data_IF_337918640250
#
_entry.id   IF_337918640250
#
_cell.length_a   1.000
_cell.length_b   1.000
_cell.length_c   1.000
_cell.angle_alpha   90.00
_cell.angle_beta   90.00
_cell.angle_gamma   90.00
#
_symmetry.space_group_name_H-M   'P 1'
#
loop_
_entity.id
_entity.type
_entity.pdbx_description
1 polymer ?
#
# COMPACT_ATOMS: atom_id res chain seq x y z
N UNK A 1 -5.86 -16.55 -16.36
CA UNK A 1 -6.41 -15.26 -16.59
C UNK A 1 -7.41 -15.09 -15.22
N UNK A 2 -8.63 -16.18 -15.02
CA UNK A 2 -9.07 -15.61 -13.55
C UNK A 2 -8.53 -15.55 -12.09
N UNK A 3 -7.78 -16.42 -12.02
CA UNK A 3 -6.85 -16.46 -10.69
C UNK A 3 -5.85 -14.94 -10.41
N UNK A 4 -5.36 -14.57 -11.79
CA UNK A 4 -4.60 -13.10 -11.95
C UNK A 4 -5.46 -12.08 -11.72
N UNK A 5 -6.45 -12.32 -12.55
CA UNK A 5 -7.76 -11.11 -12.41
C UNK A 5 -7.72 -11.10 -10.95
N UNK A 6 -8.53 -11.66 -10.32
CA UNK A 6 -8.45 -12.10 -8.75
C UNK A 6 -7.56 -11.05 -7.61
N UNK A 7 -6.09 -11.73 -8.40
CA UNK A 7 -5.32 -10.80 -7.41
C UNK A 7 -5.43 -9.83 -7.80
N UNK A 8 -5.39 -8.91 -8.93
CA UNK A 8 -5.48 -7.89 -9.18
C UNK A 8 -6.17 -7.07 -9.03
N UNK A 9 -7.52 -8.03 -8.23
CA UNK A 9 -8.50 -7.24 -7.68
C UNK A 9 -8.21 -6.81 -6.23
N UNK A 10 -7.39 -7.91 -5.62
CA UNK A 10 -7.07 -7.82 -4.18
C UNK A 10 -6.15 -6.59 -4.61
N UNK A 11 -5.18 -6.66 -5.02
CA UNK A 11 -4.24 -5.58 -4.98
C UNK A 11 -5.22 -4.15 -5.29
N UNK A 12 -5.56 -3.77 -6.16
CA UNK A 12 -6.22 -2.82 -6.08
C UNK A 12 -7.54 -1.98 -4.85
N UNK A 13 -8.37 -3.63 -4.38
CA UNK A 13 -8.86 -2.89 -3.05
C UNK A 13 -7.94 -2.66 -1.93
N UNK A 14 -6.25 -3.54 -1.88
CA UNK A 14 -5.60 -2.83 -0.79
C UNK A 14 -5.29 -1.39 -0.90
N UNK A 15 -4.52 -1.23 -2.71
CA UNK A 15 -4.16 0.11 -2.87
C UNK A 15 -5.17 1.74 -2.79
N UNK A 16 -6.55 1.11 -2.87
CA UNK A 16 -7.81 1.98 -2.62
C UNK A 16 -7.78 1.93 -1.01
N UNK A 17 -7.60 1.39 -0.05
CA UNK A 17 -7.81 1.93 1.09
C UNK A 17 -6.44 2.40 1.35
N UNK A 18 -5.43 1.98 1.11
CA UNK A 18 -3.67 2.93 1.54
C UNK A 18 -4.05 4.27 0.82
N UNK A 19 -4.59 4.10 -0.32
CA UNK A 19 -4.44 5.73 -0.92
C UNK A 19 -5.73 6.62 0.26
N UNK A 20 -6.77 6.03 0.50
CA UNK A 20 -7.39 6.88 1.53
C UNK A 20 -6.99 7.18 2.55
N UNK A 21 -5.87 6.51 3.40
CA UNK A 21 -5.56 6.80 4.32
C UNK A 21 -4.50 7.61 4.27
N UNK A 22 -3.52 7.55 3.09
CA UNK A 22 -2.67 8.49 2.73
C UNK A 22 -2.90 10.65 2.64
N UNK A 23 -4.32 10.10 1.99
CA UNK A 23 -5.15 11.31 1.16
C UNK A 23 -6.15 12.26 2.04
N UNK A 24 -6.87 11.60 2.74
CA UNK A 24 -8.17 12.16 3.75
C UNK A 24 -7.49 12.17 5.53
N UNK A 25 -7.58 13.19 6.23
CA UNK A 25 -7.43 12.99 7.54
C UNK A 25 -8.13 11.90 8.31
N UNK A 26 -7.55 11.43 9.68
CA UNK A 26 -8.03 10.98 10.36
C UNK A 26 -9.14 10.45 10.77
N UNK A 27 -10.10 11.82 11.04
CA UNK A 27 -10.90 11.80 11.28
C UNK A 27 -12.17 12.10 10.32
N UNK A 28 -11.75 12.06 9.17
CA UNK A 28 -12.60 11.64 8.31
C UNK A 28 -13.37 10.72 7.88
N UNK A 29 -14.56 10.75 7.65
CA UNK A 29 -15.54 9.63 7.45
C UNK A 29 -15.11 8.71 6.35
N UNK A 30 -14.68 8.90 5.52
CA UNK A 30 -13.49 7.71 4.34
C UNK A 30 -12.99 7.47 5.12
N UNK A 31 -11.70 7.53 5.96
CA UNK A 31 -11.08 7.15 6.84
C UNK A 31 -11.47 6.24 7.63
N UNK A 32 -12.58 5.95 8.30
CA UNK A 32 -13.26 5.60 9.57
C UNK A 32 -13.90 4.13 8.41
N UNK A 33 -14.69 4.71 8.02
CA UNK A 33 -14.74 3.17 6.93
C UNK A 33 -14.08 2.62 6.19
N UNK A 34 -13.05 3.49 5.68
CA UNK A 34 -11.32 2.35 5.03
C UNK A 34 -10.99 1.31 6.16
N UNK A 35 -10.46 2.16 7.71
CA UNK A 35 -10.45 1.11 8.28
C UNK A 35 -11.41 0.21 9.06
N UNK A 36 -12.71 0.69 9.31
CA UNK A 36 -13.85 -0.01 9.40
C UNK A 36 -14.12 -1.26 8.61
N UNK A 37 -13.91 -1.34 7.42
CA UNK A 37 -14.09 -2.43 6.65
C UNK A 37 -12.63 -3.31 6.43
N UNK A 38 -11.59 -2.53 6.57
CA UNK A 38 -10.67 -3.23 7.08
C UNK A 38 -10.62 -4.45 8.22
N UNK A 39 -11.02 -3.67 9.22
CA UNK A 39 -10.89 -4.30 10.60
C UNK A 39 -12.32 -5.70 10.71
N UNK A 40 -13.46 -5.31 9.99
CA UNK A 40 -14.17 -6.65 9.39
C UNK A 40 -13.52 -7.59 8.73
N UNK A 41 -12.63 -7.31 7.18
CA UNK A 41 -12.35 -8.22 7.05
C UNK A 41 -11.30 -9.12 7.17
N UNK A 42 -10.43 -8.67 8.43
CA UNK A 42 -9.59 -9.09 9.06
C UNK A 42 -9.99 -9.99 10.46
N UNK A 43 -11.47 -9.59 10.97
CA UNK A 43 -11.62 -10.13 12.47
C UNK A 43 -11.55 -11.69 12.02
N UNK A 44 -12.33 -11.94 11.31
CA UNK A 44 -12.46 -13.94 10.94
C UNK A 44 -11.12 -14.38 11.55
N UNK A 45 -10.16 -13.95 10.21
CA UNK A 45 -8.50 -13.99 10.36
C UNK A 45 -7.54 -14.26 12.01
N UNK A 46 -7.81 -13.09 13.00
CA UNK A 46 -7.50 -12.55 13.73
C UNK A 46 -8.40 -13.63 14.77
N UNK A 47 -9.77 -13.96 14.99
CA UNK A 47 -10.12 -14.70 15.84
C UNK A 47 -9.59 -16.12 15.62
N UNK A 48 -9.63 -16.69 14.45
CA UNK A 48 -8.85 -18.00 14.31
C UNK A 48 -7.41 -17.65 14.52
N UNK A 49 -6.94 -16.92 14.74
CA UNK A 49 -5.71 -17.04 15.22
C UNK A 49 -4.23 -17.20 13.91
N UNK A 50 -5.14 -16.39 12.62
CA UNK A 50 -4.15 -16.80 11.41
C UNK A 50 -3.63 -15.14 11.28
N UNK A 51 -3.64 -14.36 11.91
CA UNK A 51 -3.36 -12.53 11.92
C UNK A 51 -3.23 -12.78 13.30
N UNK A 52 -2.21 -12.43 13.55
CA UNK A 52 -1.73 -11.87 15.56
C UNK A 52 -1.45 -10.82 15.25
N UNK A 53 -1.41 -9.80 16.41
CA UNK A 53 -0.83 -8.99 16.80
C UNK A 53 0.25 -8.34 16.28
N UNK A 54 1.57 -9.46 16.33
CA UNK A 54 2.61 -9.55 15.34
C UNK A 54 2.84 -8.93 14.27
N UNK A 55 2.03 -9.75 13.44
CA UNK A 55 1.58 -9.90 11.93
C UNK A 55 1.12 -8.23 11.50
N UNK A 56 0.22 -7.85 12.17
CA UNK A 56 -0.32 -6.05 11.69
C UNK A 56 0.38 -5.53 12.24
N UNK A 57 0.98 -5.46 13.44
CA UNK A 57 2.09 -4.12 13.95
C UNK A 57 3.49 -3.99 12.51
N UNK A 58 3.72 -5.45 12.01
CA UNK A 58 4.99 -5.89 11.24
C UNK A 58 4.66 -5.07 9.89
N UNK A 59 3.26 -5.57 9.58
CA UNK A 59 2.40 -4.62 7.90
C UNK A 59 2.40 -3.28 8.32
N UNK A 60 1.57 -2.69 9.29
CA UNK A 60 2.08 -1.35 9.90
C UNK A 60 3.14 -0.85 9.75
N UNK A 61 4.18 -1.65 10.30
CA UNK A 61 5.48 -0.81 10.00
C UNK A 61 6.09 -0.69 8.79
N UNK A 62 6.08 -1.69 7.78
CA UNK A 62 6.26 -1.91 6.17
C UNK A 62 5.89 -0.37 5.71
N UNK A 63 4.81 -0.34 5.65
CA UNK A 63 4.09 1.19 5.12
C UNK A 63 4.72 2.62 5.52
N UNK A 64 5.48 2.52 6.64
CA UNK A 64 6.12 3.76 6.42
C UNK A 64 7.58 3.26 6.64
N UNK A 65 8.20 2.52 6.90
CA UNK A 65 9.71 1.93 7.25
C UNK A 65 10.24 1.84 5.55
N UNK A 66 8.96 1.74 4.84
CA UNK A 66 10.01 1.55 3.07
C UNK A 66 10.02 2.64 2.34
N UNK A 67 9.15 3.84 2.46
CA UNK A 67 8.94 5.06 2.20
C UNK A 67 9.96 5.83 2.53
N UNK A 68 10.03 5.68 4.03
CA UNK A 68 11.11 6.41 4.66
C UNK A 68 12.57 5.59 3.73
N UNK A 69 12.79 4.47 3.99
CA UNK A 69 14.38 3.98 3.43
C UNK A 69 14.36 4.45 1.83
N UNK A 70 13.43 4.06 1.06
CA UNK A 70 13.43 4.06 -0.73
C UNK A 70 13.96 5.70 -0.92
N UNK A 71 13.16 6.85 -0.45
CA UNK A 71 13.42 7.81 -0.38
C UNK A 71 14.50 8.59 -0.54
N UNK A 72 15.55 8.27 0.28
CA UNK A 72 16.77 8.96 0.29
C UNK A 72 17.28 8.37 -0.35
N UNK A 73 17.73 7.08 -0.94
CA UNK A 73 18.06 5.78 -1.95
C UNK A 73 17.89 6.47 -3.41
N UNK A 74 16.43 6.46 -3.85
CA UNK A 74 16.19 6.19 -5.19
C UNK A 74 15.43 7.42 -5.38
N UNK A 75 15.13 8.59 -5.19
CA UNK A 75 14.46 9.94 -4.67
C UNK A 75 15.23 10.76 -4.53
N UNK A 76 14.43 12.42 -5.36
CA UNK A 76 15.51 13.60 -5.08
C UNK A 76 15.77 14.22 -3.94
N UNK A 77 15.22 13.63 -2.73
CA UNK A 77 15.68 13.68 -1.65
C UNK A 77 15.54 12.36 -0.41
N UNK A 78 16.24 13.26 0.65
CA UNK A 78 15.50 12.53 2.29
C UNK A 78 14.62 13.37 2.62
N UNK A 79 14.23 12.80 3.41
CA UNK A 79 13.02 13.39 4.47
C UNK A 79 13.56 13.70 5.71
N UNK A 80 13.24 14.93 5.81
CA UNK A 80 13.16 15.42 7.05
C UNK A 80 12.75 14.90 8.44
N UNK A 81 13.39 15.34 9.85
CA UNK A 81 12.29 14.35 10.98
C UNK A 81 11.06 14.26 11.41
N UNK A 82 10.67 16.01 11.09
CA UNK A 82 9.06 16.24 10.92
C UNK A 82 8.21 15.70 9.91
N UNK A 83 8.90 15.65 8.97
CA UNK A 83 7.91 14.55 8.12
C UNK A 83 8.20 13.33 7.88
N UNK A 84 9.44 12.16 8.63
CA UNK A 84 9.15 11.19 9.38
C UNK A 84 8.19 11.44 10.25
N UNK A 85 8.27 11.99 11.03
CA UNK A 85 7.37 12.28 12.29
C UNK A 85 5.96 12.25 11.97
N UNK A 86 5.55 13.14 11.22
CA UNK A 86 4.16 13.50 10.41
C UNK A 86 3.66 11.73 9.80
N UNK A 87 4.52 11.32 9.03
CA UNK A 87 4.20 9.81 8.13
C UNK A 87 3.81 8.91 9.06
N UNK A 88 4.65 8.61 10.37
CA UNK A 88 4.83 7.59 11.24
C UNK A 88 3.24 7.86 11.59
N UNK A 89 3.43 8.87 11.82
CA UNK A 89 1.88 9.52 12.99
C UNK A 89 0.66 9.11 12.64
N UNK A 90 0.43 9.61 11.05
CA UNK A 90 -0.56 8.92 10.33
C UNK A 90 -0.91 6.92 10.35
N UNK A 91 0.24 6.80 10.39
CA UNK A 91 -0.22 4.91 10.43
C UNK A 91 -0.25 4.80 11.98
N UNK A 92 -0.05 5.51 12.97
CA UNK A 92 0.18 5.61 14.53
C UNK A 92 -1.35 5.50 14.20
N UNK A 93 -2.27 6.66 14.12
CA UNK A 93 -3.48 6.53 14.46
C UNK A 93 -4.19 5.37 13.56
N UNK A 94 -3.72 4.95 12.64
CA UNK A 94 -4.52 3.81 11.91
C UNK A 94 -4.35 2.71 12.88
N UNK A 95 -3.27 2.58 13.34
CA UNK A 95 -2.93 1.35 14.23
C UNK A 95 -3.74 0.92 15.61
N UNK A 96 -3.82 2.74 15.52
CA UNK A 96 -4.92 2.52 17.24
C UNK A 96 -6.37 2.43 16.89
N UNK A 97 -6.73 3.00 15.76
CA UNK A 97 -7.91 2.74 15.05
C UNK A 97 -8.24 1.16 14.73
N UNK A 98 -7.09 0.19 13.93
CA UNK A 98 -7.23 -1.02 14.10
C UNK A 98 -7.34 -1.75 15.12
N UNK A 99 -7.22 -0.88 16.79
CA UNK A 99 -6.89 -1.74 17.90
C UNK A 99 -5.87 -3.16 17.97
N UNK A 100 -4.50 -2.64 17.18
CA UNK A 100 -3.30 -2.89 17.32
C UNK A 100 -2.63 -2.91 18.78
N UNK A 101 -2.41 -4.11 19.37
CA UNK A 101 -1.58 -4.18 21.16
C UNK A 101 -0.04 -3.91 21.03
N UNK A 102 -0.04 -2.86 21.27
CA UNK A 102 1.25 -2.83 21.68
C UNK A 102 2.27 -3.28 22.94
N UNK A 103 1.13 -2.67 24.10
CA UNK A 103 1.77 -3.68 24.87
C UNK A 103 2.04 -4.67 25.37
N UNK A 104 1.36 -5.97 24.31
CA UNK A 104 1.96 -6.96 24.42
C UNK A 104 2.98 -6.89 23.63
N UNK A 105 2.83 -6.55 22.44
CA UNK A 105 4.27 -6.79 21.45
C UNK A 105 5.54 -6.05 21.88
N UNK A 106 5.11 -4.89 22.09
CA UNK A 106 6.58 -3.70 22.15
C UNK A 106 6.87 -3.61 24.05
N UNK A 107 6.05 -4.54 24.57
CA UNK A 107 6.51 -4.29 26.17
C UNK A 107 6.15 -2.36 26.69
N UNK A 108 5.12 -1.75 25.20
CA UNK A 108 5.46 -0.49 25.57
C UNK A 108 4.01 0.18 25.17
N UNK A 109 3.33 1.40 25.27
CA UNK A 109 2.06 1.46 25.42
C UNK A 109 1.94 3.58 24.62
N UNK A 110 3.09 3.94 25.37
CA UNK A 110 3.03 5.48 25.48
C UNK A 110 4.50 5.91 24.40
N UNK A 111 5.04 6.94 24.12
CA UNK A 111 5.77 7.80 23.49
C UNK A 111 5.55 8.94 23.30
N UNK A 112 7.35 9.64 23.18
CA UNK A 112 7.00 11.10 23.62
C UNK A 112 6.39 11.71 21.92
N UNK A 113 7.35 11.00 20.79
CA UNK A 113 6.65 11.48 19.59
C UNK A 113 6.64 10.15 18.34
N UNK A 114 6.22 10.69 17.24
CA UNK A 114 6.69 9.82 15.81
C UNK A 114 8.05 9.83 15.95
N UNK A 115 9.05 9.99 16.21
CA UNK A 115 10.52 9.45 15.42
C UNK A 115 10.91 8.62 17.14
N UNK A 116 10.33 8.57 18.19
CA UNK A 116 10.65 7.35 19.10
C UNK A 116 9.83 6.08 18.72
N UNK A 117 8.19 6.31 18.36
CA UNK A 117 8.17 5.08 18.04
C UNK A 117 8.59 4.54 16.75
N UNK A 118 9.10 5.71 15.90
CA UNK A 118 9.62 4.79 14.37
C UNK A 118 10.82 3.94 15.03
N UNK A 119 11.58 4.65 15.58
CA UNK A 119 12.64 3.64 16.44
C UNK A 119 12.58 2.46 16.86
N UNK A 120 11.47 2.06 17.84
CA UNK A 120 10.87 1.38 18.60
C UNK A 120 10.18 0.56 17.63
N UNK A 121 9.59 0.40 16.88
CA UNK A 121 9.39 -0.01 15.08
C UNK A 121 10.46 -0.42 14.23
N UNK A 122 11.18 0.51 14.42
CA UNK A 122 12.27 0.01 13.24
C UNK A 122 13.10 -1.42 14.07
N UNK A 123 13.01 -1.59 15.14
CA UNK A 123 13.86 -2.27 16.24
C UNK A 123 12.78 -3.93 16.49
N UNK A 124 11.34 -3.52 16.55
CA UNK A 124 10.48 -4.49 16.28
C UNK A 124 10.59 -5.32 14.96
N UNK A 125 10.66 -4.47 14.13
CA UNK A 125 10.55 -4.42 12.29
C UNK A 125 11.71 -5.66 12.17
N UNK A 126 13.23 -5.38 12.66
CA UNK A 126 14.17 -6.19 12.29
C UNK A 126 14.34 -6.98 13.10
N UNK A 127 13.70 -7.70 13.99
CA UNK A 127 13.64 -8.66 14.68
C UNK A 127 12.46 -9.56 14.61
N UNK A 128 11.57 -8.85 13.82
CA UNK A 128 10.48 -9.74 13.25
C UNK A 128 10.56 -10.32 12.12
N UNK A 129 11.65 -9.59 11.54
CA UNK A 129 12.22 -10.34 9.80
C UNK A 129 13.12 -11.50 10.14
N UNK A 130 13.87 -11.05 11.21
CA UNK A 130 15.02 -12.34 11.15
C UNK A 130 14.25 -13.82 11.94
N UNK A 131 13.18 -13.47 12.69
CA UNK A 131 12.27 -14.51 12.70
C UNK A 131 11.28 -14.98 11.33
N UNK A 132 10.58 -13.76 11.08
CA UNK A 132 9.71 -14.56 9.61
C UNK A 132 10.43 -14.74 8.70
N UNK A 133 11.19 -14.35 8.07
CA UNK A 133 11.66 -13.79 6.94
C UNK A 133 12.46 -14.60 6.12
N UNK A 134 12.29 -15.86 6.17
CA UNK A 134 12.94 -16.68 5.84
C UNK A 134 12.55 -17.43 4.87
N UNK A 135 13.65 -18.84 3.76
CA UNK A 135 12.98 -19.35 2.93
C UNK A 135 12.02 -20.49 3.17
N UNK A 136 10.67 -20.54 2.77
CA UNK A 136 9.45 -21.18 3.16
C UNK A 136 9.33 -21.61 1.85
N UNK A 137 8.29 -22.99 1.58
CA UNK A 137 7.81 -23.56 0.57
C UNK A 137 6.52 -22.06 -0.16
N UNK A 138 6.09 -21.51 1.14
CA UNK A 138 4.96 -20.99 1.17
C UNK A 138 5.52 -19.49 0.54
N UNK A 139 6.62 -18.96 1.36
CA UNK A 139 6.70 -17.64 0.52
C UNK A 139 7.57 -17.54 -0.14
N UNK A 140 8.35 -18.82 -0.57
CA UNK A 140 9.09 -18.83 -2.32
C UNK A 140 7.99 -18.72 -3.29
N UNK A 141 6.23 -19.54 -2.96
CA UNK A 141 4.86 -19.51 -3.83
C UNK A 141 4.27 -18.03 -3.58
N UNK A 142 4.45 -17.72 -2.63
CA UNK A 142 4.09 -16.07 -2.42
C UNK A 142 4.95 -14.94 -3.56
N UNK A 143 6.18 -15.05 -3.48
CA UNK A 143 6.91 -14.81 -3.95
C UNK A 143 6.86 -14.93 -5.48
N UNK A 144 7.09 -15.94 -6.21
CA UNK A 144 6.29 -16.09 -7.36
C UNK A 144 5.01 -15.58 -8.13
N UNK A 145 4.27 -15.82 -7.12
CA UNK A 145 2.72 -14.82 -7.28
C UNK A 145 2.89 -13.39 -7.66
N UNK A 146 3.62 -12.98 -6.64
CA UNK A 146 3.83 -11.22 -6.26
C UNK A 146 5.14 -10.84 -8.25
N UNK A 147 5.80 -11.78 -7.88
CA UNK A 147 6.66 -11.30 -9.56
C UNK A 147 5.59 -11.60 -10.72
N UNK A 148 4.86 -12.41 -10.66
CA UNK A 148 3.76 -12.75 -12.00
C UNK A 148 3.12 -11.32 -11.71
N UNK A 149 2.11 -10.77 -10.79
CA UNK A 149 1.75 -9.61 -10.71
C UNK A 149 2.02 -8.58 -10.91
N UNK A 150 3.73 -7.99 -10.73
CA UNK A 150 4.48 -7.04 -11.30
C UNK A 150 4.97 -7.08 -12.46
N UNK A 151 5.09 -8.41 -12.85
CA UNK A 151 5.58 -8.63 -14.59
C UNK A 151 4.83 -8.96 -15.47
N UNK A 152 3.41 -8.99 -14.99
CA UNK A 152 2.08 -9.42 -16.18
C UNK A 152 1.74 -7.43 -16.67
N UNK A 153 1.81 -6.78 -15.49
CA UNK A 153 1.46 -5.37 -15.83
C UNK A 153 2.05 -4.93 -16.95
N UNK A 154 3.12 -5.17 -17.45
CA UNK A 154 3.81 -5.21 -18.71
C UNK A 154 4.16 -5.70 -19.64
N UNK A 155 4.43 -5.08 -20.59
CA UNK A 155 4.53 -5.87 -22.27
C UNK A 155 5.64 -7.63 -22.10
N UNK A 156 5.36 -8.59 -22.49
CA UNK A 156 5.74 -9.68 -22.29
C UNK A 156 7.71 -9.67 -22.36
N UNK A 157 8.06 -8.94 -23.71
CA UNK A 157 9.05 -8.65 -24.52
C UNK A 157 10.13 -7.81 -23.26
N UNK A 158 9.43 -7.58 -22.09
CA UNK A 158 10.55 -6.82 -21.24
C UNK A 158 10.62 -6.97 -19.98
N UNK A 159 9.77 -8.38 -19.99
CA UNK A 159 9.51 -9.05 -18.58
C UNK A 159 10.76 -9.47 -18.02
N UNK A 160 11.80 -10.31 -18.99
CA UNK A 160 13.09 -10.65 -18.70
C UNK A 160 14.40 -9.58 -17.64
N UNK A 161 14.37 -8.51 -18.35
CA UNK A 161 14.99 -7.00 -17.88
C UNK A 161 14.17 -7.06 -16.65
N UNK A 162 12.65 -6.91 -16.86
CA UNK A 162 12.11 -6.30 -15.24
C UNK A 162 12.07 -7.16 -14.18
N UNK A 163 12.40 -8.77 -14.23
CA UNK A 163 12.36 -9.75 -13.52
C UNK A 163 13.98 -9.48 -13.18
N UNK A 164 14.55 -9.27 -13.38
CA UNK A 164 16.51 -8.80 -13.21
C UNK A 164 16.08 -7.58 -12.07
N UNK A 165 15.72 -6.81 -12.69
CA UNK A 165 15.32 -5.28 -12.01
C UNK A 165 14.64 -5.52 -11.19
N UNK A 166 13.63 -6.33 -10.77
CA UNK A 166 13.19 -6.66 -9.24
C UNK A 166 13.78 -7.03 -8.62
N UNK A 167 14.12 -8.48 -8.93
CA UNK A 167 15.70 -8.75 -8.50
C UNK A 167 16.43 -7.95 -7.48
N UNK A 168 16.82 -6.90 -8.05
CA UNK A 168 18.30 -5.57 -7.80
C UNK A 168 17.28 -5.31 -6.95
N UNK A 169 16.32 -4.70 -6.46
CA UNK A 169 15.03 -3.49 -5.81
C UNK A 169 14.86 -4.74 -5.18
N UNK A 170 14.30 -5.79 -4.68
CA UNK A 170 13.96 -6.39 -3.61
C UNK A 170 15.03 -6.63 -2.43
N UNK A 171 16.51 -6.44 -2.83
CA UNK A 171 17.72 -7.03 -2.08
C UNK A 171 18.12 -8.26 -1.69
N UNK A 172 19.06 -8.33 -1.54
CA UNK A 172 19.48 -10.05 -0.88
C UNK A 172 18.85 -10.73 0.26
N UNK A 173 17.96 -9.61 1.08
CA UNK A 173 17.49 -10.42 2.20
C UNK A 173 15.92 -10.74 1.54
N UNK A 174 15.24 -10.02 1.24
CA UNK A 174 13.92 -11.04 0.77
C UNK A 174 13.80 -11.43 -0.56
N UNK A 175 14.91 -10.56 -1.28
CA UNK A 175 15.12 -11.88 -2.62
C UNK A 175 15.58 -13.69 -1.92
N UNK A 176 16.51 -13.44 -1.55
CA UNK A 176 16.72 -14.92 -0.90
C UNK A 176 15.38 -15.42 0.17
N UNK A 177 14.82 -14.77 0.61
CA UNK A 177 13.47 -15.58 1.28
C UNK A 177 12.48 -15.77 0.32
N UNK A 178 12.35 -15.26 -0.94
CA UNK A 178 11.54 -15.86 -1.65
C UNK A 178 12.30 -16.98 -2.64
N UNK A 179 13.53 -17.30 -2.63
CA UNK A 179 14.18 -18.24 -3.68
C UNK A 179 14.61 -17.84 -5.00
N UNK A 180 14.56 -16.43 -5.12
CA UNK A 180 15.30 -15.85 -6.30
C UNK A 180 16.39 -16.03 -6.37
N UNK A 181 16.85 -15.99 -7.73
CA UNK A 181 18.16 -15.56 -8.25
C UNK A 181 19.02 -14.96 -7.73
N UNK A 182 20.56 -14.71 -7.56
CA UNK A 182 21.59 -13.43 -7.49
C UNK A 182 21.17 -12.58 -9.07
N UNK A 183 20.99 -11.56 -9.11
CA UNK A 183 21.25 -11.15 -10.72
C UNK A 183 22.07 -10.21 -11.35
N UNK A 184 22.72 -10.64 -12.36
CA UNK A 184 24.38 -10.37 -12.90
C UNK A 184 24.63 -8.79 -12.48
N UNK A 185 25.75 -8.74 -12.49
CA UNK A 185 26.45 -7.98 -11.74
C UNK A 185 26.00 -6.67 -13.09
N UNK A 186 26.10 -7.10 -14.38
CA UNK A 186 25.88 -6.39 -15.19
C UNK A 186 24.57 -5.81 -15.02
N UNK A 187 22.99 -6.18 -14.68
CA UNK A 187 21.96 -5.87 -14.40
C UNK A 187 21.53 -5.02 -13.70
N UNK A 188 22.52 -5.36 -12.19
CA UNK A 188 22.81 -4.07 -10.76
C UNK A 188 22.96 -2.95 -10.94
N UNK A 189 24.36 -3.06 -12.19
CA UNK A 189 24.78 -1.51 -12.03
C UNK A 189 23.94 -0.91 -12.94
N UNK A 190 23.55 -1.32 -14.03
CA UNK A 190 22.47 -0.53 -15.48
C UNK A 190 21.19 -0.50 -14.47
N UNK A 191 20.28 -1.43 -13.60
CA UNK A 191 19.68 -0.52 -12.45
C UNK A 191 19.91 0.57 -11.97
N UNK A 192 20.64 0.27 -10.76
CA UNK A 192 21.31 1.24 -10.12
C UNK A 192 21.70 2.92 -10.27
N UNK A 193 22.00 2.52 -11.56
CA UNK A 193 22.79 3.72 -12.43
C UNK A 193 21.71 4.12 -13.34
N UNK A 194 20.19 4.13 -13.87
CA UNK A 194 19.19 4.55 -14.18
C UNK A 194 18.46 5.17 -13.87
N UNK A 195 18.50 4.39 -12.09
CA UNK A 195 17.50 4.88 -10.72
C UNK A 195 18.34 6.19 -10.59
N UNK A 196 19.45 6.05 -10.61
CA UNK A 196 20.71 7.38 -9.92
C UNK A 196 20.68 8.60 -11.43
N UNK A 197 20.75 8.29 -12.44
CA UNK A 197 20.21 8.98 -13.49
C UNK A 197 18.42 9.59 -13.48
N UNK A 198 17.58 9.34 -12.95
CA UNK A 198 16.16 9.67 -12.71
C UNK A 198 16.54 10.38 -11.86
N UNK A 199 17.09 10.11 -10.32
CA UNK A 199 17.02 10.65 -9.00
C UNK A 199 17.57 12.09 -9.12
N UNK A 200 18.60 12.40 -10.26
CA UNK A 200 19.20 13.53 -10.77
C UNK A 200 18.15 14.12 -11.68
N UNK A 201 17.59 13.98 -12.55
CA UNK A 201 17.04 14.57 -13.19
C UNK A 201 15.65 15.47 -12.75
N UNK A 202 14.89 14.23 -11.82
CA UNK A 202 13.46 14.87 -11.38
C UNK A 202 14.35 15.92 -9.75
N UNK A 203 15.42 15.57 -8.98
CA UNK A 203 16.33 16.99 -8.33
C UNK A 203 16.80 18.09 -9.24
N UNK A 204 17.02 18.08 -10.29
CA UNK A 204 17.51 19.60 -10.99
C UNK A 204 17.30 19.69 -12.10
N UNK A 205 16.29 19.11 -12.90
CA UNK A 205 15.54 18.92 -14.37
C UNK A 205 13.76 19.18 -14.04
N UNK A 206 13.45 18.92 -13.22
CA UNK A 206 12.01 19.01 -13.09
C UNK A 206 11.71 20.20 -12.36
N UNK A 207 10.93 20.62 -12.32
CA UNK A 207 10.23 21.99 -11.78
C UNK A 207 9.34 21.52 -10.78
N UNK A 208 8.64 21.95 -9.78
CA UNK A 208 7.88 21.51 -8.80
C UNK A 208 6.34 21.50 -9.09
N UNK A 209 5.64 20.56 -8.66
CA UNK A 209 4.37 20.31 -9.50
C UNK A 209 3.62 21.84 -8.83
N UNK A 210 2.51 22.65 -9.41
CA UNK A 210 1.93 23.46 -9.51
C UNK A 210 0.49 22.95 -9.02
N UNK A 211 0.39 21.70 -9.21
CA UNK A 211 -1.09 21.48 -8.44
C UNK A 211 -0.43 19.99 -7.64
N UNK A 212 -1.79 19.75 -6.68
CA UNK A 212 -1.38 18.79 -6.17
C UNK A 212 -1.77 17.08 -7.16
N UNK A 213 -0.88 16.11 -6.83
CA UNK A 213 -1.43 14.81 -7.83
C UNK A 213 -2.54 14.22 -6.58
N UNK A 214 -3.01 14.21 -7.63
CA UNK A 214 -5.28 13.42 -7.06
C UNK A 214 -5.24 12.48 -7.43
N UNK A 215 -5.09 11.69 -6.69
CA UNK A 215 -5.17 9.70 -6.43
C UNK A 215 -6.35 8.94 -6.77
N UNK A 216 -7.09 9.78 -5.79
CA UNK A 216 -8.87 9.32 -5.00
C UNK A 216 -9.52 10.62 -5.38
N UNK A 217 -10.84 10.33 -5.89
CA UNK A 217 -12.01 11.29 -5.31
C UNK A 217 -12.31 12.00 -4.17
N UNK A 218 -12.69 12.88 -4.01
CA UNK A 218 -13.62 12.67 -3.02
C UNK A 218 -15.31 11.79 -2.96
N UNK A 219 -15.99 11.91 -2.18
CA UNK A 219 -17.16 10.43 -1.81
C UNK A 219 -17.91 11.64 -3.01
N UNK A 220 -18.78 11.45 -4.23
CA UNK A 220 -19.74 11.54 -4.63
C UNK A 220 -20.82 11.70 -4.19
N UNK A 221 -21.68 12.68 -4.24
CA UNK A 221 -22.54 13.33 -3.44
C UNK A 221 -23.75 12.80 -2.91
N UNK A 222 -24.16 11.60 -4.87
CA UNK A 222 -25.38 11.49 -4.86
C UNK A 222 -25.18 9.76 -4.41
N UNK A 223 -24.01 9.00 -5.00
CA UNK A 223 -23.62 7.60 -5.05
C UNK A 223 -22.86 7.64 -3.87
N UNK A 224 -21.87 8.09 -3.31
CA UNK A 224 -20.89 8.09 -2.44
C UNK A 224 -19.71 7.32 -2.87
N UNK A 225 -20.00 6.84 -4.04
CA UNK A 225 -18.74 6.76 -4.29
C UNK A 225 -17.50 7.28 -4.85
N UNK A 226 -15.96 6.48 -4.82
CA UNK A 226 -14.69 7.02 -4.51
C UNK A 226 -14.09 6.83 -5.96
N UNK A 227 -13.60 7.73 -6.78
CA UNK A 227 -13.12 6.83 -7.97
C UNK A 227 -11.14 7.12 -7.81
N UNK A 228 -11.04 6.07 -8.37
CA UNK A 228 -9.51 5.80 -7.94
C UNK A 228 -8.83 6.89 -9.62
N UNK A 229 -7.57 7.26 -9.58
CA UNK A 229 -7.31 7.75 -10.77
C UNK A 229 -5.56 7.37 -11.32
N UNK A 230 -4.95 5.98 -10.26
CA UNK A 230 -4.26 4.98 -10.41
C UNK A 230 -4.40 3.82 -10.61
N UNK A 231 -3.94 2.99 -11.38
CA UNK A 231 -4.23 1.53 -11.01
C UNK A 231 -2.39 1.04 -12.15
N UNK A 232 -2.38 -0.16 -11.54
CA UNK A 232 -0.86 -1.11 -11.90
C UNK A 232 -1.17 -1.85 -13.02
N UNK A 233 -2.10 -2.94 -13.24
CA UNK A 233 -3.10 -3.67 -14.53
C UNK A 233 -4.00 -3.90 -14.88
N UNK A 234 -5.22 -3.51 -14.28
CA UNK A 234 -5.84 -3.80 -14.61
C UNK A 234 -6.81 -2.21 -13.74
N UNK A 235 -7.72 -1.81 -14.71
CA UNK A 235 -8.39 -0.37 -14.20
C UNK A 235 -9.74 -0.51 -13.29
N UNK A 236 -9.69 -1.02 -12.54
CA UNK A 236 -10.18 -0.98 -10.77
C UNK A 236 -10.53 0.09 -10.53
N UNK A 237 -11.83 0.53 -10.16
CA UNK A 237 -12.08 1.71 -10.14
C UNK A 237 -12.17 3.05 -10.42
N UNK A 238 -11.52 3.08 -11.74
CA UNK A 238 -10.79 4.17 -12.96
C UNK A 238 -11.77 4.43 -13.22
N UNK A 239 -12.07 6.05 -13.64
CA UNK A 239 -13.68 6.16 -14.56
C UNK A 239 -13.04 6.51 -15.95
N UNK A 240 -13.66 6.00 -16.97
CA UNK A 240 -13.49 6.09 -18.49
C UNK A 240 -13.22 7.54 -19.09
N UNK A 241 -12.22 8.78 -18.53
CA UNK A 241 -12.26 10.08 -18.44
C UNK A 241 -11.54 10.09 -19.83
N UNK A 242 -11.66 11.15 -20.70
CA UNK A 242 -10.87 11.36 -22.11
C UNK A 242 -9.28 10.80 -21.97
N UNK A 243 -8.96 11.72 -20.75
CA UNK A 243 -6.91 11.53 -20.45
C UNK A 243 -6.79 10.72 -20.05
N UNK A 244 -7.85 9.55 -19.07
CA UNK A 244 -7.28 7.83 -18.84
C UNK A 244 -7.43 7.10 -20.06
N UNK A 245 -7.95 7.72 -21.10
CA UNK A 245 -7.96 6.85 -22.01
C UNK A 245 -7.28 6.81 -23.08
N UNK A 246 -6.61 8.55 -23.37
CA UNK A 246 -5.67 8.43 -24.40
C UNK A 246 -4.30 8.94 -24.07
N UNK A 247 -4.13 9.30 -22.96
CA UNK A 247 -2.66 9.48 -22.18
C UNK A 247 -1.74 8.65 -22.67
N UNK A 248 -0.12 8.77 -22.68
CA UNK A 248 0.45 7.94 -23.06
C UNK A 248 0.64 6.75 -22.91
N UNK A 249 0.58 6.36 -21.25
CA UNK A 249 0.28 5.23 -21.23
C UNK A 249 -0.92 4.24 -20.79
N UNK A 250 -2.01 4.77 -21.54
CA UNK A 250 -2.86 4.25 -21.93
C UNK A 250 -2.45 3.85 -23.12
N UNK A 251 -2.22 4.74 -24.29
CA UNK A 251 -2.03 4.23 -25.70
C UNK A 251 -1.09 3.18 -25.28
N UNK A 252 -0.01 2.78 -24.79
CA UNK A 252 1.02 1.93 -24.77
C UNK A 252 0.57 0.52 -24.02
N UNK A 253 -1.00 0.57 -22.84
CA UNK A 253 -0.66 -0.18 -22.48
C UNK A 253 -1.52 -1.25 -23.54
N UNK A 254 -3.22 -0.17 -24.43
CA UNK A 254 -3.46 -0.61 -25.38
C UNK A 254 -2.73 -1.38 -26.60
N UNK A 255 -1.68 -1.06 -26.84
CA UNK A 255 -1.17 -1.59 -28.01
C UNK A 255 -0.50 -2.76 -27.59
N UNK A 256 -0.01 -2.93 -25.95
CA UNK A 256 0.52 -4.11 -25.39
C UNK A 256 -1.00 -5.05 -25.13
N UNK A 257 -2.48 -5.08 -25.52
CA UNK A 257 -3.13 -5.95 -25.47
C UNK A 257 -3.82 -5.83 -23.60
N UNK A 258 -3.39 -4.70 -23.06
CA UNK A 258 -4.01 -4.14 -21.84
C UNK A 258 -5.52 -3.97 -21.78
N UNK A 259 -5.74 -4.00 -20.81
CA UNK A 259 -7.16 -3.44 -20.22
C UNK A 259 -7.22 -1.97 -19.70
N UNK A 260 -7.70 -1.11 -20.42
CA UNK A 260 -7.92 0.55 -20.22
C UNK A 260 -9.23 0.87 -19.60
N UNK A 261 -9.34 2.12 -18.93
CA UNK A 261 -10.49 2.65 -18.33
C UNK A 261 -11.82 2.48 -19.01
N UNK A 262 -12.46 1.88 -18.82
CA UNK A 262 -14.05 1.24 -19.32
C UNK A 262 -14.10 0.45 -20.14
N UNK A 263 -12.89 -0.24 -20.74
CA UNK A 263 -12.73 -1.67 -21.12
C UNK A 263 -12.55 -2.28 -19.72
N UNK A 264 -13.45 -3.77 -20.01
CA UNK A 264 -13.05 -4.94 -19.11
C UNK A 264 -14.77 -5.30 -18.30
N UNK A 265 -16.00 -3.57 -18.86
CA UNK A 265 -17.06 -3.93 -17.99
C UNK A 265 -17.30 -3.68 -16.71
N UNK A 266 -18.09 -3.94 -16.32
CA UNK A 266 -19.14 -3.57 -14.76
C UNK A 266 -18.27 -3.95 -13.84
N UNK A 267 -17.67 -5.29 -13.81
CA UNK A 267 -16.47 -6.09 -12.81
C UNK A 267 -15.19 -4.81 -12.57
N UNK A 268 -15.31 -3.47 -13.38
CA UNK A 268 -14.24 -3.14 -13.06
C UNK A 268 -14.76 -1.53 -12.20
N UNK A 269 -15.67 -2.02 -11.98
CA UNK A 269 -16.36 -1.10 -11.15
C UNK A 269 -15.94 1.10 -11.40
N UNK A 270 -16.00 0.85 -12.44
CA UNK A 270 -15.05 1.92 -13.36
C UNK A 270 -16.22 3.88 -12.69
N UNK A 271 -17.21 3.37 -12.24
CA UNK A 271 -18.12 4.23 -11.87
C UNK A 271 -17.32 4.65 -9.98
N UNK A 272 -16.36 4.38 -9.81
CA UNK A 272 -15.67 3.86 -8.34
C UNK A 272 -16.27 3.00 -7.66
N UNK A 273 -15.85 3.02 -6.00
CA UNK A 273 -15.76 2.29 -4.76
C UNK A 273 -16.70 2.55 -3.97
N UNK A 274 -17.75 1.87 -3.12
CA UNK A 274 -18.01 1.89 -1.93
C UNK A 274 -16.73 1.16 -1.17
N UNK A 275 -16.99 1.39 0.05
CA UNK A 275 -16.15 0.47 1.06
C UNK A 275 -16.27 -0.92 0.93
N UNK A 276 -18.47 -1.15 1.00
CA UNK A 276 -18.80 -2.19 0.63
C UNK A 276 -17.93 -3.30 -0.09
N UNK A 277 -17.45 -2.30 -0.90
CA UNK A 277 -17.94 -3.29 -2.49
C UNK A 277 -16.32 -3.79 -2.69
N UNK A 278 -15.19 -3.33 -1.20
CA UNK A 278 -13.78 -4.56 -0.97
C UNK A 278 -13.75 -5.32 -0.41
N UNK A 279 -12.90 -6.40 -0.84
CA UNK A 279 -12.75 -7.46 -0.49
C UNK A 279 -12.75 -8.83 -1.27
N UNK A 280 -12.87 -9.89 -0.80
CA UNK A 280 -13.24 -11.04 -1.92
C UNK A 280 -14.37 -11.13 -2.17
N UNK A 281 -14.79 -11.86 -3.45
CA UNK A 281 -16.34 -11.34 -3.66
C UNK A 281 -17.32 -12.29 -2.99
N UNK A 282 -17.17 -13.28 -2.28
CA UNK A 282 -17.83 -13.98 -1.54
C UNK A 282 -18.21 -13.05 -0.51
N UNK A 283 -17.50 -11.75 -0.06
CA UNK A 283 -17.51 -10.98 0.77
C UNK A 283 -18.63 -9.52 0.53
N UNK A 284 -17.87 -9.37 -0.66
CA UNK A 284 -18.46 -8.13 -1.45
C UNK A 284 -19.99 -7.73 -1.30
N UNK A 285 -20.43 -6.06 -0.38
CA UNK A 285 -21.64 -5.92 -0.38
C UNK A 285 -22.52 -6.61 0.87
N UNK A 286 -21.35 -7.80 1.87
CA UNK A 286 -22.10 -8.50 3.04
C UNK A 286 -21.49 -7.38 4.48
N UNK A 287 -21.95 -7.78 5.43
CA UNK A 287 -21.32 -7.21 6.97
C UNK A 287 -21.40 -5.86 6.86
N UNK A 288 -22.51 -5.81 6.03
CA UNK A 288 -22.67 -3.91 6.45
C UNK A 288 -22.93 -3.81 8.19
N UNK A 289 -24.02 -4.11 9.10
CA UNK A 289 -24.27 -4.12 10.01
C UNK A 289 -23.05 -4.13 10.87
N UNK A 290 -22.28 -5.08 10.76
CA UNK A 290 -20.72 -5.23 11.51
C UNK A 290 -19.95 -4.40 11.02
N UNK A 291 -19.67 -4.15 9.49
CA UNK A 291 -18.98 -2.55 9.85
C UNK A 291 -19.47 -1.67 10.07
N UNK A 292 -20.68 -1.27 10.27
CA UNK A 292 -20.74 -0.17 11.10
C UNK A 292 -20.35 -0.22 12.86
N UNK A 293 -20.86 -1.23 12.85
CA UNK A 293 -19.98 -1.57 14.63
C UNK A 293 -18.72 -1.26 14.41
N UNK A 294 -17.60 -1.77 13.90
CA UNK A 294 -16.10 -1.15 13.53
C UNK A 294 -16.40 0.32 13.61
N UNK A 295 -17.16 0.58 12.50
CA UNK A 295 -16.79 2.64 12.29
C UNK A 295 -17.11 3.33 13.51
N UNK A 296 -17.95 2.67 14.61
CA UNK A 296 -18.45 3.66 15.49
C UNK A 296 -17.13 3.49 16.81
N UNK A 297 -16.10 1.77 16.79
CA UNK A 297 -15.27 2.44 17.56
C UNK A 297 -14.41 3.04 17.07
N UNK A 298 -14.23 2.75 15.15
CA UNK A 298 -13.04 3.96 14.85
C UNK A 298 -13.35 5.04 14.99
N UNK A 299 -14.31 5.46 14.67
CA UNK A 299 -14.72 6.98 14.90
C UNK A 299 -14.34 7.60 16.47
N UNK A 300 -14.36 7.06 17.54
CA UNK A 300 -14.43 6.77 19.30
C UNK A 300 -12.55 7.32 19.14
N UNK A 301 -11.84 6.36 18.59
CA UNK A 301 -10.71 6.32 18.39
C UNK A 301 -9.94 7.47 17.42
N UNK A 302 -10.59 8.12 16.40
CA UNK A 302 -10.10 8.59 15.53
C UNK A 302 -10.17 10.15 16.45
N UNK A 303 -10.99 10.26 17.44
CA UNK A 303 -10.96 11.45 18.20
C UNK A 303 -10.42 11.50 19.56
N UNK A 304 -9.73 10.75 19.29
CA UNK A 304 -8.67 10.75 21.11
C UNK A 304 -7.74 11.74 21.51
N UNK A 305 -7.42 12.51 20.48
CA UNK A 305 -6.66 13.74 20.27
C UNK A 305 -5.01 13.00 19.98
N UNK A 306 -4.21 13.54 20.11
CA UNK A 306 -2.62 13.70 20.01
C UNK A 306 -2.53 12.13 20.65
N UNK A 307 -1.97 10.76 19.71
CA UNK A 307 -1.44 9.80 19.89
C UNK A 307 0.04 9.48 20.96
N UNK A 308 0.66 10.75 21.40
CA UNK A 308 1.63 10.57 22.05
C UNK A 308 1.03 11.78 23.48
N UNK A 309 2.42 11.14 23.89
CA UNK A 309 2.00 11.32 25.44
C UNK A 309 2.47 13.16 25.49
N UNK A 310 1.53 14.09 26.40
CA UNK A 310 1.89 15.43 26.46
C UNK A 310 3.55 15.45 26.97
N UNK A 311 4.87 15.98 26.37
CA UNK A 311 5.26 16.49 26.78
C UNK A 311 4.84 17.35 27.95
N UNK A 312 4.95 17.11 29.37
CA UNK A 312 4.13 18.14 30.22
C UNK A 312 5.65 19.46 29.78
N UNK A 313 5.65 20.41 29.85
CA UNK A 313 6.42 21.46 29.72
C UNK A 313 7.14 21.64 31.40
#
# INVERSE_FOLDING_TARGET
MQTLLLTHGRYADTEVVYVCIANFPPTSPVVHKAIARTNFLHAPYIKSGKITQEDLLYVLYASFAEPIRFLPIYEYRKLEDMEIAALVTMWKYTADMMDIDYRTVLRKDEWVDGLEFFEDMTRFGSDYEDKHLRPTEDIQKLGHVLMNLLLDSYPKVVSPIGYQAACVLMGPRLRRAFGFPDPGLGITALTYSLLLVRKLVVRFLCLPRLTPAVYVSQPDQETGRIKSYHYMKEPFYVPPTFWQRWNPEACITRLSGGLIPGDGGARMKSEGFLFEDLGPNRLVGKGLEETKQFEEVVKTKAFAGCPYKSTKA
#
